data_IF_863473779017
#
_entry.id   IF_863473779017
#
_cell.length_a   1.000
_cell.length_b   1.000
_cell.length_c   1.000
_cell.angle_alpha   90.00
_cell.angle_beta   90.00
_cell.angle_gamma   90.00
#
_symmetry.space_group_name_H-M   'P 1'
#
loop_
_entity.id
_entity.type
_entity.pdbx_description
1 polymer ?
#
# COMPACT_ATOMS: atom_id res chain seq x y z
N UNK A 1 -1.69 13.34 -17.05
CA UNK A 1 -0.75 12.60 -15.52
C UNK A 1 -1.96 12.39 -14.61
N UNK A 2 -1.86 11.43 -14.16
CA UNK A 2 -2.85 11.67 -12.64
C UNK A 2 -1.94 11.75 -11.87
N UNK A 3 -3.16 12.75 -10.84
CA UNK A 3 -2.42 13.47 -9.53
C UNK A 3 -2.23 12.27 -8.80
N UNK A 4 -1.52 11.73 -8.60
CA UNK A 4 -1.14 10.82 -6.71
C UNK A 4 -1.04 11.87 -5.91
N UNK A 5 -1.34 11.04 -5.21
CA UNK A 5 -1.60 11.43 -3.37
C UNK A 5 -1.00 10.60 -2.38
N UNK A 6 0.84 11.48 -2.28
CA UNK A 6 1.55 10.80 -0.80
C UNK A 6 0.50 9.85 0.01
N UNK A 7 0.52 8.80 0.66
CA UNK A 7 0.25 8.84 2.20
C UNK A 7 0.96 9.09 2.74
N UNK A 8 0.59 9.39 4.02
CA UNK A 8 1.83 9.97 5.06
C UNK A 8 2.70 8.98 5.89
N UNK A 9 3.28 9.46 6.47
CA UNK A 9 4.48 8.21 6.75
C UNK A 9 3.91 7.71 7.83
N UNK A 10 2.99 8.34 8.67
CA UNK A 10 2.41 7.96 9.68
C UNK A 10 1.43 7.14 9.88
N UNK A 11 0.55 6.30 8.32
CA UNK A 11 0.15 5.72 8.24
C UNK A 11 0.62 4.18 7.91
N UNK A 12 0.12 3.16 8.27
CA UNK A 12 0.72 1.80 8.74
C UNK A 12 0.10 1.88 7.19
N UNK A 13 1.28 1.08 6.06
CA UNK A 13 1.13 0.62 4.94
C UNK A 13 1.92 0.23 4.44
N UNK A 14 1.84 -1.29 3.91
CA UNK A 14 2.49 -2.48 3.57
C UNK A 14 3.42 -1.67 2.15
N UNK A 15 4.71 -1.69 2.14
CA UNK A 15 5.29 -1.92 0.92
C UNK A 15 4.85 -2.64 -0.49
N UNK A 16 4.58 -2.09 -1.18
CA UNK A 16 4.79 -3.23 -2.50
C UNK A 16 5.27 -4.21 -2.95
N UNK A 17 5.00 -5.47 -2.68
CA UNK A 17 5.59 -6.82 -2.42
C UNK A 17 6.40 -7.02 -3.66
N UNK A 18 6.34 -6.57 -4.82
CA UNK A 18 6.82 -7.13 -6.00
C UNK A 18 8.59 -6.02 -6.12
N UNK A 19 8.13 -4.78 -5.62
CA UNK A 19 9.09 -3.18 -5.95
C UNK A 19 9.91 -3.11 -4.71
N UNK A 20 8.77 -3.19 -3.53
CA UNK A 20 9.12 -2.51 -2.10
C UNK A 20 8.88 -0.78 -2.00
N UNK A 21 8.03 -0.10 -2.82
CA UNK A 21 7.76 0.90 -2.99
C UNK A 21 6.52 1.26 -2.09
N UNK A 22 6.62 1.96 -1.38
CA UNK A 22 5.06 2.54 -0.88
C UNK A 22 4.02 3.12 -1.87
N UNK A 23 2.93 2.91 -1.81
CA UNK A 23 1.08 2.93 -2.44
C UNK A 23 1.71 4.79 -2.06
N UNK A 24 0.84 4.56 -3.37
CA UNK A 24 0.26 6.41 -3.43
C UNK A 24 -1.34 5.86 -3.43
N UNK A 25 -2.04 7.23 -3.77
CA UNK A 25 -3.85 7.23 -3.67
C UNK A 25 -3.75 8.00 -5.07
N UNK A 26 -3.89 6.98 -6.22
CA UNK A 26 -4.98 7.16 -7.13
C UNK A 26 -6.48 8.30 -7.00
N UNK A 27 -6.44 9.71 -7.74
CA UNK A 27 -7.68 9.92 -7.39
C UNK A 27 -8.68 9.96 -9.09
N UNK A 28 -9.77 9.09 -9.28
CA UNK A 28 -10.56 9.00 -10.95
C UNK A 28 -11.91 8.89 -10.35
N UNK A 29 -12.22 10.29 -11.37
CA UNK A 29 -14.09 10.51 -11.45
C UNK A 29 -14.67 9.93 -9.75
N UNK A 30 -14.28 10.66 -8.72
CA UNK A 30 -14.58 10.81 -7.47
C UNK A 30 -14.33 9.36 -6.95
N UNK A 31 -13.40 8.54 -7.49
CA UNK A 31 -12.95 7.26 -6.72
C UNK A 31 -11.52 7.41 -6.26
N UNK A 32 -11.12 6.45 -5.51
CA UNK A 32 -9.93 6.75 -4.88
C UNK A 32 -9.34 5.12 -5.53
N UNK A 33 -7.87 5.06 -5.74
CA UNK A 33 -7.34 3.45 -5.63
C UNK A 33 -5.75 3.95 -5.03
N UNK A 34 -5.45 2.77 -4.05
CA UNK A 34 -4.49 2.69 -3.65
C UNK A 34 -3.66 1.55 -4.59
N UNK A 35 -2.71 2.00 -4.94
CA UNK A 35 -1.96 1.50 -6.09
C UNK A 35 -0.14 1.63 -6.02
N UNK A 36 0.45 0.78 -6.69
CA UNK A 36 1.74 1.14 -6.82
C UNK A 36 2.04 2.57 -7.41
N UNK A 37 3.30 3.05 -7.11
CA UNK A 37 3.59 4.19 -7.89
C UNK A 37 4.41 4.22 -9.08
N UNK A 38 5.31 3.36 -9.36
CA UNK A 38 6.04 3.16 -10.15
C UNK A 38 5.60 1.83 -11.37
N UNK A 39 4.60 1.01 -11.04
CA UNK A 39 3.76 0.10 -11.83
C UNK A 39 2.43 -0.17 -12.12
N UNK A 40 1.71 0.11 -12.82
CA UNK A 40 0.31 -0.05 -12.76
C UNK A 40 0.05 -1.23 -12.79
N UNK A 41 0.45 -2.09 -13.63
CA UNK A 41 0.36 -4.09 -13.58
C UNK A 41 0.53 -4.89 -12.08
N UNK A 42 1.72 -3.99 -11.08
CA UNK A 42 1.13 -4.40 -9.84
C UNK A 42 -0.53 -3.90 -9.20
N UNK A 43 -0.67 -4.82 -7.97
CA UNK A 43 -1.86 -4.76 -7.26
C UNK A 43 -2.16 -3.33 -7.52
N UNK A 44 -3.54 -3.19 -7.57
CA UNK A 44 -4.32 -2.13 -6.93
C UNK A 44 -5.65 -2.37 -6.22
N UNK A 45 -6.21 -1.62 -5.42
CA UNK A 45 -7.31 -1.54 -4.95
C UNK A 45 -8.62 -1.40 -6.14
N UNK A 46 -9.62 -2.14 -5.82
CA UNK A 46 -10.93 -1.83 -6.69
C UNK A 46 -11.03 -0.32 -6.62
N UNK A 47 -11.36 0.49 -7.42
CA UNK A 47 -11.72 1.93 -7.60
C UNK A 47 -13.40 1.73 -6.07
N UNK A 48 -12.84 2.91 -5.22
CA UNK A 48 -13.78 3.59 -4.38
C UNK A 48 -13.22 3.86 -3.16
N UNK A 49 -13.89 3.90 -2.27
CA UNK A 49 -13.11 4.57 -0.98
C UNK A 49 -11.57 3.98 -0.65
N UNK A 50 -11.13 5.06 0.31
CA UNK A 50 -9.66 4.97 -0.05
C UNK A 50 -9.57 3.40 0.68
N UNK A 51 -8.78 2.41 0.54
CA UNK A 51 -8.88 0.89 1.11
C UNK A 51 -7.15 0.93 1.70
N UNK A 52 -6.70 0.69 2.86
CA UNK A 52 -5.61 0.59 2.78
C UNK A 52 -5.35 -1.03 3.58
N UNK A 53 -6.16 -1.37 3.91
CA UNK A 53 -6.30 -2.84 4.45
C UNK A 53 -6.58 -3.60 3.46
N UNK A 54 -7.01 -3.79 2.01
CA UNK A 54 -6.74 -4.69 1.10
C UNK A 54 -5.71 -4.33 0.31
N UNK A 55 -4.91 -2.89 0.55
CA UNK A 55 -3.41 -2.93 0.13
C UNK A 55 -2.56 -3.85 0.96
N UNK A 56 -2.44 -3.63 1.90
CA UNK A 56 -2.04 -4.31 3.30
C UNK A 56 -2.27 -6.17 3.15
N UNK A 57 -3.45 -6.68 2.95
CA UNK A 57 -3.77 -7.93 3.04
C UNK A 57 -3.14 -8.47 1.43
N UNK A 58 -3.24 -7.58 0.24
CA UNK A 58 -2.63 -8.59 -0.58
C UNK A 58 -0.63 -8.22 -1.14
N UNK A 59 -0.69 -6.85 -0.19
CA UNK A 59 1.48 -6.60 -0.28
C UNK A 59 2.09 -7.29 1.20
N UNK A 60 1.06 -7.82 1.93
CA UNK A 60 1.74 -8.65 3.38
C UNK A 60 2.84 -9.72 2.67
N UNK A 61 3.94 -8.94 3.20
CA UNK A 61 5.37 -9.89 3.00
C UNK A 61 4.81 -11.31 3.97
N UNK A 62 4.51 -12.51 3.99
CA UNK A 62 4.70 -13.64 4.86
C UNK A 62 5.83 -13.96 5.41
N UNK A 63 6.14 -12.74 6.57
CA UNK A 63 6.94 -13.51 7.33
C UNK A 63 7.31 -14.88 7.92
N UNK A 64 8.18 -15.76 7.22
CA UNK A 64 8.41 -16.77 7.31
C UNK A 64 8.85 -17.23 9.02
N UNK A 65 8.49 -16.22 9.59
CA UNK A 65 9.18 -16.27 11.02
C UNK A 65 8.49 -15.33 12.10
N UNK A 66 7.37 -15.82 12.40
CA UNK A 66 6.83 -15.33 13.44
C UNK A 66 7.35 -15.17 14.53
N UNK A 67 8.04 -13.95 15.14
CA UNK A 67 8.34 -13.42 16.57
C UNK A 67 8.67 -12.19 16.47
N UNK A 68 7.34 -11.66 17.04
CA UNK A 68 8.01 -10.00 17.73
C UNK A 68 8.59 -10.32 18.44
N UNK A 69 9.84 -9.52 17.87
CA UNK A 69 11.14 -9.11 19.26
C UNK A 69 10.70 -8.08 19.72
N UNK A 70 9.63 -7.81 20.62
CA UNK A 70 9.86 -6.55 21.86
C UNK A 70 10.99 -6.27 22.30
N UNK A 71 11.78 -5.17 21.69
CA UNK A 71 13.13 -4.55 21.88
C UNK A 71 12.73 -4.52 23.47
N UNK A 72 13.31 -4.83 24.62
CA UNK A 72 13.22 -4.49 25.80
C UNK A 72 14.76 -3.77 25.44
N UNK A 73 14.57 -2.16 26.30
CA UNK A 73 15.58 -1.46 26.85
C UNK A 73 16.05 -2.23 28.02
#
# INVERSE_FOLDING_TARGET
MGKFISIQPSVICENCIICGSRPVIEQNKGKFTVRCPKDNTHYQTPPGLIDINGWNTNNKTQDSGGELKLGVN
#
